data_IF_157932581796
#
_entry.id   IF_157932581796
#
_cell.length_a   1.000
_cell.length_b   1.000
_cell.length_c   1.000
_cell.angle_alpha   90.00
_cell.angle_beta   90.00
_cell.angle_gamma   90.00
#
_symmetry.space_group_name_H-M   'P 1'
#
loop_
_entity.id
_entity.type
_entity.pdbx_description
1 polymer ?
#
# COMPACT_ATOMS: atom_id res chain seq x y z
N UNK A 1 17.93 -11.45 11.28
CA UNK A 1 16.83 -11.19 12.10
C UNK A 1 16.51 -11.38 13.09
N UNK A 2 15.54 -12.56 13.48
CA UNK A 2 15.13 -13.00 14.62
C UNK A 2 15.85 -13.23 15.87
N UNK A 3 17.17 -13.87 15.77
CA UNK A 3 18.43 -13.86 16.88
C UNK A 3 18.42 -12.52 17.48
N UNK A 4 18.43 -11.26 16.59
CA UNK A 4 18.77 -9.70 17.39
C UNK A 4 17.89 -9.34 17.27
N UNK A 5 16.65 -9.49 17.29
CA UNK A 5 14.78 -8.40 17.45
C UNK A 5 14.58 -9.83 18.98
N UNK A 6 14.74 -11.41 19.38
CA UNK A 6 14.83 -11.81 20.33
C UNK A 6 16.42 -11.64 21.27
N UNK A 7 17.25 -11.19 21.15
CA UNK A 7 18.15 -10.53 22.18
C UNK A 7 18.21 -9.50 22.68
N UNK A 8 17.69 -8.44 21.75
CA UNK A 8 16.88 -7.39 22.24
C UNK A 8 16.10 -7.09 23.34
N UNK A 9 15.17 -7.66 22.60
CA UNK A 9 13.29 -8.01 23.73
C UNK A 9 13.99 -8.83 24.98
N UNK A 10 15.19 -9.61 24.83
CA UNK A 10 15.16 -10.26 26.21
C UNK A 10 15.90 -9.42 27.15
N UNK A 11 16.76 -8.54 26.87
CA UNK A 11 17.81 -7.59 27.31
C UNK A 11 17.34 -6.41 27.77
N UNK A 12 15.53 -5.87 27.24
CA UNK A 12 14.67 -5.01 27.44
C UNK A 12 15.23 -3.61 27.24
N UNK A 13 16.34 -3.61 26.04
CA UNK A 13 17.28 -3.02 25.71
C UNK A 13 15.97 -1.96 24.47
N UNK A 14 16.30 -0.06 24.91
CA UNK A 14 15.46 0.32 24.27
C UNK A 14 16.21 1.56 23.91
N UNK A 15 17.52 1.76 23.70
CA UNK A 15 19.02 2.42 23.48
C UNK A 15 19.00 2.69 21.96
N UNK A 16 19.76 3.72 21.67
CA UNK A 16 19.84 4.04 19.97
C UNK A 16 20.29 2.77 19.31
N UNK A 17 21.17 1.95 19.55
CA UNK A 17 21.15 0.56 18.99
C UNK A 17 20.17 -0.41 19.10
N UNK A 18 19.34 -0.54 19.70
CA UNK A 18 17.60 -1.25 19.97
C UNK A 18 17.20 -0.23 18.49
N UNK A 19 17.03 1.50 18.63
CA UNK A 19 16.18 1.46 17.53
C UNK A 19 16.71 1.31 16.20
N UNK A 20 18.09 1.53 15.56
CA UNK A 20 18.44 1.47 14.60
C UNK A 20 17.95 -0.14 14.38
N UNK A 21 18.54 -0.65 15.11
CA UNK A 21 18.31 -2.42 14.83
C UNK A 21 16.71 -2.82 14.30
N UNK A 22 15.63 -1.98 15.25
CA UNK A 22 14.33 -1.92 14.88
C UNK A 22 14.02 -1.44 13.43
N UNK A 23 14.42 -0.18 13.27
CA UNK A 23 14.30 0.46 11.88
C UNK A 23 14.69 -0.20 10.75
N UNK A 24 16.16 -1.03 11.12
CA UNK A 24 16.51 -2.03 9.97
C UNK A 24 15.57 -3.29 9.50
N UNK A 25 15.40 -3.71 10.97
CA UNK A 25 13.86 -4.99 11.01
C UNK A 25 13.34 -4.71 9.75
N UNK A 26 11.97 -3.50 10.53
CA UNK A 26 11.09 -3.18 9.26
C UNK A 26 11.36 -2.96 7.98
N UNK A 27 12.30 -2.35 7.27
CA UNK A 27 12.25 -1.84 6.46
C UNK A 27 12.91 -3.14 5.63
N UNK A 28 13.85 -4.19 5.99
CA UNK A 28 13.84 -5.63 5.63
C UNK A 28 12.80 -6.14 5.42
N UNK A 29 11.51 -6.02 6.54
CA UNK A 29 10.90 -6.80 6.19
C UNK A 29 9.73 -6.62 5.68
N UNK A 30 9.31 -5.08 5.66
CA UNK A 30 8.60 -4.45 4.49
C UNK A 30 8.87 -5.12 2.68
N UNK A 31 10.28 -4.60 2.83
CA UNK A 31 10.96 -5.19 0.84
C UNK A 31 10.40 -6.76 1.13
N UNK A 32 11.02 -7.87 2.07
CA UNK A 32 9.73 -9.37 1.83
C UNK A 32 8.45 -9.40 1.87
N UNK A 33 7.83 -8.08 2.29
CA UNK A 33 6.19 -8.29 2.06
C UNK A 33 6.03 -9.29 3.15
N UNK A 34 6.55 -9.65 4.64
CA UNK A 34 6.42 -10.22 5.65
C UNK A 34 5.35 -9.23 6.98
N UNK A 35 4.69 -9.52 6.54
CA UNK A 35 3.54 -8.69 7.76
C UNK A 35 3.71 -8.71 9.08
N UNK A 36 3.83 -10.35 9.18
CA UNK A 36 4.09 -11.10 10.41
C UNK A 36 5.11 -10.83 11.09
N UNK A 37 6.27 -9.84 10.59
CA UNK A 37 7.73 -9.60 11.12
C UNK A 37 7.73 -8.17 10.91
N UNK A 38 7.30 -7.58 9.76
CA UNK A 38 6.93 -5.85 9.63
C UNK A 38 6.13 -5.34 11.15
N UNK A 39 4.97 -5.58 11.34
CA UNK A 39 4.18 -5.49 12.18
C UNK A 39 4.54 -5.15 13.36
N UNK A 40 4.61 -6.25 14.15
CA UNK A 40 4.78 -6.40 15.75
C UNK A 40 6.41 -5.55 16.41
N UNK A 41 7.25 -5.39 15.06
CA UNK A 41 8.31 -4.73 15.26
C UNK A 41 8.48 -3.56 14.71
N UNK A 42 7.15 -2.86 14.08
CA UNK A 42 6.49 -1.57 13.66
C UNK A 42 5.91 -0.91 14.67
N UNK A 43 4.90 -1.46 15.50
CA UNK A 43 4.47 -1.16 16.65
C UNK A 43 5.60 -0.96 18.08
N UNK A 44 6.04 -1.68 18.25
CA UNK A 44 7.32 -1.80 19.29
C UNK A 44 8.06 -0.84 19.06
N UNK A 45 8.60 -0.60 17.56
CA UNK A 45 9.58 0.83 17.94
C UNK A 45 8.73 2.22 17.79
N UNK A 46 7.17 2.33 17.23
CA UNK A 46 6.84 3.54 17.93
C UNK A 46 6.23 3.67 19.13
N UNK A 47 5.61 2.94 19.69
CA UNK A 47 5.22 3.12 21.13
C UNK A 47 5.93 2.65 22.12
N UNK A 48 7.26 1.47 21.75
CA UNK A 48 8.20 1.45 23.40
C UNK A 48 9.42 1.84 22.98
N UNK A 49 10.36 1.79 21.35
CA UNK A 49 11.60 2.46 21.67
C UNK A 49 11.41 3.72 21.41
N UNK A 50 10.42 4.16 20.57
CA UNK A 50 10.66 5.56 20.70
C UNK A 50 10.06 6.36 21.92
N UNK A 51 9.26 5.96 22.62
CA UNK A 51 9.12 6.66 23.63
C UNK A 51 10.30 6.78 24.68
N UNK A 52 11.24 6.06 24.85
CA UNK A 52 12.24 6.27 25.74
C UNK A 52 13.55 6.60 24.72
N UNK A 53 13.60 5.97 23.53
CA UNK A 53 15.05 7.02 22.98
C UNK A 53 14.21 7.43 21.30
N UNK A 54 13.40 8.84 21.62
CA UNK A 54 13.06 9.66 20.31
C UNK A 54 13.81 9.30 19.17
N UNK A 55 13.20 9.29 18.13
CA UNK A 55 13.30 9.09 16.68
C UNK A 55 13.37 10.42 16.19
N UNK A 56 14.14 10.75 14.98
CA UNK A 56 14.16 12.21 14.77
C UNK A 56 12.29 12.44 13.79
N UNK A 57 11.85 14.09 13.77
CA UNK A 57 10.55 13.93 12.71
C UNK A 57 10.24 13.32 11.92
N UNK A 58 11.10 13.60 11.17
CA UNK A 58 11.45 12.67 10.06
C UNK A 58 11.24 10.98 9.83
N UNK A 59 12.02 10.47 10.38
CA UNK A 59 12.01 9.30 10.65
C UNK A 59 10.82 8.54 11.73
N UNK A 60 10.32 9.00 12.21
CA UNK A 60 8.98 9.35 13.06
C UNK A 60 7.54 9.24 11.71
N UNK A 61 7.48 9.53 10.76
CA UNK A 61 6.64 10.24 9.99
C UNK A 61 6.70 9.17 9.14
N UNK A 62 8.03 8.90 8.85
CA UNK A 62 8.24 7.57 8.09
C UNK A 62 7.61 6.49 8.16
N UNK A 63 7.97 5.81 9.28
CA UNK A 63 7.19 4.94 10.30
C UNK A 63 5.70 5.04 10.89
N UNK A 64 5.03 6.09 11.15
CA UNK A 64 3.69 5.96 11.20
C UNK A 64 3.38 5.88 10.16
N UNK A 65 3.88 6.66 8.74
CA UNK A 65 3.22 6.27 7.80
C UNK A 65 2.96 5.11 6.87
N UNK A 66 4.03 3.97 7.38
CA UNK A 66 4.13 3.35 6.93
C UNK A 66 3.17 2.35 7.78
N UNK A 67 2.51 2.61 9.03
CA UNK A 67 1.74 1.84 9.89
C UNK A 67 0.27 2.28 9.53
N UNK A 68 -0.07 3.83 8.91
CA UNK A 68 -1.35 4.71 8.31
C UNK A 68 -1.73 3.07 7.02
N UNK A 69 -0.71 3.38 6.87
CA UNK A 69 -0.19 2.35 4.87
C UNK A 69 -1.07 0.62 4.95
N UNK A 70 0.07 0.21 6.03
CA UNK A 70 -0.70 -0.86 6.59
C UNK A 70 -2.10 -1.36 6.80
N UNK A 71 -2.78 -0.29 7.77
CA UNK A 71 -3.93 -0.24 8.21
C UNK A 71 -4.57 -0.12 6.84
N UNK A 72 -4.52 0.93 5.83
CA UNK A 72 -5.07 0.95 5.01
C UNK A 72 -5.61 -0.32 4.16
N UNK A 73 -4.26 -0.51 3.38
CA UNK A 73 -3.77 -1.08 2.14
C UNK A 73 -4.39 -2.71 2.85
N UNK A 74 -3.87 -3.10 3.54
CA UNK A 74 -3.36 -5.35 4.17
C UNK A 74 -4.11 -5.34 4.90
N UNK A 75 -4.97 -4.08 5.70
CA UNK A 75 -6.49 -4.58 6.88
C UNK A 75 -7.46 -4.08 5.87
N UNK A 76 -7.44 -2.94 5.35
CA UNK A 76 -8.66 -2.78 4.55
C UNK A 76 -9.56 -1.82 5.77
N UNK A 77 -8.75 -1.32 6.86
CA UNK A 77 -9.31 -0.67 8.04
C UNK A 77 -9.19 0.98 7.72
N UNK A 78 -10.44 1.64 6.58
CA UNK A 78 -9.46 2.99 6.42
C UNK A 78 -10.01 3.85 7.16
N UNK A 79 -11.16 3.76 8.41
CA UNK A 79 -11.82 4.20 9.57
C UNK A 79 -10.33 4.16 10.63
N UNK A 80 -9.61 3.33 11.05
CA UNK A 80 -8.55 2.63 11.73
C UNK A 80 -7.49 3.77 11.03
N UNK A 81 -7.22 3.88 9.94
CA UNK A 81 -6.27 4.49 9.35
C UNK A 81 -6.12 6.05 9.44
N UNK A 82 -7.35 6.53 9.21
CA UNK A 82 -7.35 8.17 9.71
C UNK A 82 -8.01 8.49 10.97
N UNK A 83 -8.34 7.45 11.98
CA UNK A 83 -8.65 7.83 12.92
C UNK A 83 -6.67 7.59 14.31
N UNK A 84 -5.81 6.70 13.65
CA UNK A 84 -4.68 7.05 13.89
C UNK A 84 -3.78 7.99 13.56
N UNK A 85 -4.25 8.49 12.31
CA UNK A 85 -3.45 10.02 11.34
C UNK A 85 -3.66 10.65 12.30
N UNK A 86 -5.40 11.14 12.67
CA UNK A 86 -6.43 12.23 13.63
C UNK A 86 -5.07 12.10 14.72
N UNK A 87 -5.06 10.80 15.79
CA UNK A 87 -4.37 10.47 16.95
C UNK A 87 -3.17 10.88 17.27
N UNK A 88 -2.02 10.86 15.83
CA UNK A 88 -1.25 11.42 15.71
C UNK A 88 -1.00 12.81 16.01
N UNK A 89 -2.05 13.62 15.21
CA UNK A 89 -2.35 14.70 15.57
C UNK A 89 -0.74 15.84 14.82
N UNK A 90 -0.63 16.81 15.51
CA UNK A 90 0.78 17.55 14.86
C UNK A 90 1.91 16.75 15.50
N UNK A 91 2.02 15.85 16.24
CA UNK A 91 3.12 14.88 16.03
C UNK A 91 3.31 13.89 14.45
N UNK A 92 2.66 13.78 14.18
CA UNK A 92 2.40 13.55 12.32
C UNK A 92 2.07 14.41 11.33
N UNK A 93 3.18 14.61 10.96
CA UNK A 93 3.73 15.62 9.16
C UNK A 93 3.85 14.34 8.20
N UNK A 94 3.03 14.45 7.34
CA UNK A 94 2.89 14.12 5.77
C UNK A 94 3.64 15.15 5.07
N UNK A 95 4.96 15.70 5.08
CA UNK A 95 5.46 17.10 4.32
C UNK A 95 5.53 16.47 3.05
N UNK A 96 4.73 15.46 2.49
CA UNK A 96 4.78 15.31 0.88
C UNK A 96 3.63 14.53 0.51
N UNK A 97 2.60 14.41 1.48
CA UNK A 97 0.87 14.59 1.30
C UNK A 97 0.60 13.23 0.77
N UNK A 98 1.67 12.36 0.34
CA UNK A 98 1.49 10.87 -0.34
C UNK A 98 0.19 10.08 0.57
N UNK A 99 0.74 9.77 1.71
CA UNK A 99 0.06 9.22 2.68
C UNK A 99 -1.70 9.50 2.70
N UNK A 100 -1.82 10.54 2.81
CA UNK A 100 -3.43 11.44 2.87
C UNK A 100 -3.69 11.29 1.72
N UNK A 101 -3.37 11.59 0.16
CA UNK A 101 -3.19 11.45 -1.17
C UNK A 101 -4.28 9.62 -1.36
N UNK A 102 -3.59 8.90 -0.54
CA UNK A 102 -3.79 7.41 -0.49
C UNK A 102 -4.91 7.61 -0.41
N UNK A 103 -5.38 7.80 1.20
CA UNK A 103 -5.91 7.11 2.10
C UNK A 103 -7.55 8.28 1.37
N UNK A 104 -7.51 9.14 0.99
CA UNK A 104 -8.08 9.84 -0.38
C UNK A 104 -8.87 8.97 -1.62
N UNK A 105 -7.87 8.57 -2.03
CA UNK A 105 -7.93 7.80 -3.36
C UNK A 105 -8.55 6.58 -2.93
N UNK A 106 -8.16 6.09 -1.70
CA UNK A 106 -8.78 4.55 -1.18
C UNK A 106 -10.37 4.96 -0.80
N UNK A 107 -10.39 6.00 -0.43
CA UNK A 107 -12.06 5.95 -0.04
C UNK A 107 -12.67 6.45 -0.97
N UNK A 108 -12.61 7.35 -2.27
CA UNK A 108 -13.75 7.81 -3.49
C UNK A 108 -12.98 6.35 -3.93
N UNK A 109 -12.75 4.70 -3.51
CA UNK A 109 -12.49 4.20 -5.06
C UNK A 109 -12.02 4.53 -6.43
N UNK A 110 -10.95 5.63 -6.00
CA UNK A 110 -10.27 6.47 -7.06
C UNK A 110 -8.67 5.49 -7.66
N UNK A 111 -9.04 4.40 -8.62
CA UNK A 111 -7.79 3.64 -8.88
C UNK A 111 -6.70 4.41 -9.78
N UNK A 112 -7.14 5.54 -10.36
CA UNK A 112 -6.50 6.20 -11.17
C UNK A 112 -5.23 7.18 -10.43
N UNK A 113 -5.51 7.88 -9.29
CA UNK A 113 -4.74 8.39 -8.37
C UNK A 113 -3.93 7.17 -7.58
N UNK A 114 -4.44 5.97 -7.45
CA UNK A 114 -3.80 5.31 -6.63
C UNK A 114 -2.63 4.94 -7.32
N UNK A 115 -2.71 4.58 -9.14
CA UNK A 115 -1.50 4.01 -9.49
C UNK A 115 -0.60 5.09 -9.08
N UNK A 116 -1.34 6.04 -10.42
CA UNK A 116 -0.64 7.62 -9.96
C UNK A 116 0.78 7.41 -8.89
N UNK A 117 -0.01 7.33 -7.58
CA UNK A 117 1.01 7.63 -6.47
C UNK A 117 1.76 6.65 -6.37
N UNK A 118 1.04 5.39 -6.82
CA UNK A 118 2.19 4.10 -6.59
C UNK A 118 3.48 3.99 -7.52
N UNK A 119 3.66 4.88 -8.42
CA UNK A 119 4.88 5.51 -9.56
C UNK A 119 5.45 6.75 -8.88
N UNK A 120 4.88 7.13 -7.65
CA UNK A 120 5.81 8.22 -6.83
C UNK A 120 5.87 7.98 -5.68
N UNK A 121 5.30 6.87 -4.78
CA UNK A 121 6.37 6.47 -3.91
C UNK A 121 6.98 5.84 -3.28
N UNK A 122 8.21 5.77 -2.46
CA UNK A 122 9.14 5.09 -2.48
C UNK A 122 9.05 3.77 -1.87
N UNK A 123 10.39 2.93 -2.59
CA UNK A 123 10.29 1.67 -2.47
C UNK A 123 9.35 0.69 -1.15
N UNK A 124 9.79 1.34 -0.01
CA UNK A 124 8.89 0.77 1.18
C UNK A 124 7.49 0.67 1.04
N UNK A 125 6.74 1.99 0.74
CA UNK A 125 5.60 2.08 0.96
C UNK A 125 4.73 1.53 -0.57
N UNK A 126 5.72 1.43 -1.63
CA UNK A 126 4.83 0.63 -2.76
C UNK A 126 5.00 -0.52 -2.55
N UNK A 127 5.84 -1.72 -1.51
CA UNK A 127 5.73 -2.65 -1.28
C UNK A 127 4.27 -2.69 -0.38
N UNK A 128 4.15 -1.99 0.37
CA UNK A 128 2.78 -2.06 1.55
C UNK A 128 2.08 -2.16 0.79
N UNK A 129 1.49 -0.78 -0.49
CA UNK A 129 0.57 -0.59 -1.57
C UNK A 129 0.53 -1.71 -2.12
N UNK A 130 0.89 -2.25 -2.52
CA UNK A 130 1.16 -3.61 -3.06
C UNK A 130 -0.10 -5.19 -2.49
N UNK A 131 -0.27 -4.72 -1.24
CA UNK A 131 -1.14 -5.60 -0.70
C UNK A 131 -2.50 -5.26 -1.41
N UNK A 132 -2.97 -4.14 -1.82
CA UNK A 132 -3.98 -3.70 -2.04
C UNK A 132 -4.41 -3.89 -3.64
N UNK A 133 -2.99 -3.61 -4.33
CA UNK A 133 -2.92 -4.04 -5.77
C UNK A 133 -4.25 -4.67 -6.23
N UNK A 134 -4.29 -6.02 -6.05
CA UNK A 134 -4.89 -6.77 -6.81
C UNK A 134 -6.29 -6.87 -6.44
N UNK A 135 -6.93 -6.14 -5.36
CA UNK A 135 -8.45 -5.78 -5.03
C UNK A 135 -8.87 -4.77 -6.09
N UNK A 136 -8.03 -3.83 -5.82
CA UNK A 136 -7.87 -2.07 -6.66
C UNK A 136 -8.41 -2.52 -8.30
N UNK A 137 -7.29 -3.75 -8.67
CA UNK A 137 -7.46 -3.74 -10.25
C UNK A 137 -8.40 -4.55 -10.30
N UNK A 138 -8.81 -5.53 -9.40
CA UNK A 138 -10.31 -6.28 -9.75
C UNK A 138 -11.56 -5.64 -9.31
N UNK A 139 -11.56 -4.65 -8.90
CA UNK A 139 -12.37 -3.70 -8.77
C UNK A 139 -12.89 -2.44 -10.06
N UNK A 140 -11.47 -2.28 -10.66
CA UNK A 140 -11.69 -1.16 -11.90
C UNK A 140 -12.08 -2.33 -12.98
N UNK A 141 -11.32 -3.28 -13.42
CA UNK A 141 -11.92 -4.49 -14.18
C UNK A 141 -13.44 -5.02 -14.04
N UNK A 142 -14.47 -4.81 -12.74
CA UNK A 142 -15.36 -5.18 -12.44
C UNK A 142 -16.07 -3.89 -12.84
N UNK A 143 -15.65 -2.79 -12.79
CA UNK A 143 -16.45 -1.20 -13.14
C UNK A 143 -16.19 -1.61 -14.73
N UNK A 144 -15.43 -1.26 -15.55
CA UNK A 144 -15.11 -1.58 -16.84
C UNK A 144 -16.30 -2.36 -17.71
N UNK A 145 -15.85 -3.89 -16.49
CA UNK A 145 -16.71 -4.75 -17.58
C UNK A 145 -18.38 -4.65 -17.07
N UNK A 146 -18.92 -3.65 -16.54
CA UNK A 146 -20.01 -3.33 -16.16
C UNK A 146 -20.85 -2.06 -17.32
N UNK A 147 -19.91 -1.65 -17.39
CA UNK A 147 -19.99 0.44 -18.31
C UNK A 147 -19.84 0.36 -19.58
N UNK A 148 -19.00 -0.52 -19.75
CA UNK A 148 -18.59 -0.49 -21.89
C UNK A 148 -18.47 -1.57 -22.07
N UNK A 149 -18.89 -1.42 -23.67
CA UNK A 149 -19.00 -2.69 -24.22
C UNK A 149 -17.49 -2.63 -24.65
N UNK A 150 -17.00 -1.89 -24.98
CA UNK A 150 -15.30 -2.34 -25.54
C UNK A 150 -14.52 -0.96 -25.21
N UNK A 151 -13.51 -1.13 -25.13
CA UNK A 151 -12.23 0.07 -25.05
C UNK A 151 -10.90 0.03 -25.11
N UNK A 152 -10.11 0.95 -25.65
CA UNK A 152 -8.98 1.00 -25.89
C UNK A 152 -7.90 0.23 -24.89
N UNK A 153 -7.15 -0.67 -25.33
CA UNK A 153 -6.06 -1.34 -24.57
C UNK A 153 -5.33 -0.69 -23.65
N UNK A 154 -4.66 0.60 -24.01
CA UNK A 154 -4.02 1.44 -23.51
C UNK A 154 -4.39 2.37 -22.12
N UNK A 155 -5.87 2.27 -22.51
CA UNK A 155 -6.79 2.79 -21.23
C UNK A 155 -6.84 1.51 -19.92
N UNK A 156 -7.43 0.44 -20.39
CA UNK A 156 -6.91 -0.50 -19.14
C UNK A 156 -6.18 -0.55 -18.78
N UNK A 157 -4.87 -1.03 -19.53
CA UNK A 157 -3.50 -1.17 -18.73
C UNK A 157 -3.65 -0.14 -18.08
N UNK A 158 -3.71 1.15 -18.40
CA UNK A 158 -3.42 2.04 -17.11
C UNK A 158 -4.58 1.90 -15.87
N UNK A 159 -5.83 1.59 -16.21
CA UNK A 159 -6.84 1.59 -14.92
C UNK A 159 -6.29 0.60 -14.23
N UNK A 160 -5.59 -0.57 -14.85
CA UNK A 160 -5.75 -1.98 -14.36
C UNK A 160 -3.84 -1.93 -13.78
N UNK A 161 -3.18 -0.91 -13.98
CA UNK A 161 -1.60 -0.77 -13.49
C UNK A 161 -0.96 -2.16 -14.19
N UNK A 162 -1.08 -3.51 -15.29
CA UNK A 162 -0.53 -4.10 -15.46
C UNK A 162 -0.83 -4.17 -17.29
N UNK A 163 0.15 -4.80 -17.99
CA UNK A 163 -0.20 -5.17 -19.22
C UNK A 163 -1.07 -5.98 -19.54
N UNK A 164 -2.30 -5.89 -21.19
CA UNK A 164 -2.83 -6.76 -21.70
C UNK A 164 -2.72 -8.03 -21.48
N UNK A 165 -1.01 -8.53 -21.79
CA UNK A 165 -1.00 -10.09 -21.64
C UNK A 165 -1.25 -10.64 -20.15
N UNK A 166 -0.75 -10.02 -19.41
CA UNK A 166 -1.03 -10.46 -17.56
C UNK A 166 -2.32 -10.30 -17.03
N UNK A 167 -3.18 -9.76 -17.45
CA UNK A 167 -4.15 -9.27 -17.50
C UNK A 167 -5.11 -10.39 -18.19
N UNK A 168 -4.62 -11.06 -19.43
CA UNK A 168 -5.32 -12.04 -19.83
C UNK A 168 -5.23 -13.62 -19.38
N UNK A 169 -3.91 -13.60 -18.53
CA UNK A 169 -2.88 -14.67 -18.01
C UNK A 169 -3.92 -14.64 -16.55
N UNK A 170 -3.89 -14.03 -15.97
CA UNK A 170 -5.07 -13.60 -14.86
C UNK A 170 -6.65 -14.04 -14.56
N UNK A 171 -6.77 -14.04 -15.80
CA UNK A 171 -8.64 -15.10 -16.34
C UNK A 171 -8.87 -13.56 -17.41
N UNK A 172 -8.99 -12.55 -17.27
CA UNK A 172 -9.75 -11.73 -17.99
C UNK A 172 -10.27 -11.95 -18.99
N UNK A 173 -11.59 -12.63 -19.87
CA UNK A 173 -11.86 -12.96 -21.18
C UNK A 173 -12.50 -12.08 -21.66
N UNK A 174 -11.86 -11.28 -21.79
CA UNK A 174 -12.29 -10.19 -23.08
C UNK A 174 -11.70 -10.38 -24.32
N UNK A 175 -12.03 -9.74 -25.63
CA UNK A 175 -11.20 -10.42 -26.99
C UNK A 175 -10.39 -8.74 -27.46
N UNK A 176 -9.48 -9.64 -27.80
CA UNK A 176 -8.55 -8.15 -28.58
C UNK A 176 -9.17 -8.10 -30.23
N UNK A 177 -9.89 -6.75 -30.69
CA UNK A 177 -10.06 -6.98 -31.92
C UNK A 177 -8.90 -6.25 -32.71
N UNK A 178 -8.40 -6.29 -33.79
CA UNK A 178 -7.64 -5.43 -34.91
C UNK A 178 -7.86 -3.83 -34.68
N UNK A 179 -6.59 -3.09 -34.16
CA UNK A 179 -7.16 -2.19 -33.52
C UNK A 179 -6.92 -1.55 -32.15
N UNK A 180 -6.31 -2.85 -31.60
CA UNK A 180 -5.92 -1.83 -29.45
C UNK A 180 -7.68 -1.93 -29.14
N UNK A 181 -8.60 -2.66 -29.86
CA UNK A 181 -9.41 -2.29 -29.20
C UNK A 181 -10.17 -3.50 -28.34
N UNK A 182 -10.19 -3.38 -27.29
CA UNK A 182 -10.89 -4.66 -26.41
C UNK A 182 -12.27 -4.72 -26.04
N UNK A 183 -13.14 -6.07 -26.56
CA UNK A 183 -14.52 -6.11 -26.58
C UNK A 183 -14.83 -7.19 -25.60
N UNK A 184 -15.83 -6.05 -24.46
CA UNK A 184 -15.74 -6.23 -23.13
C UNK A 184 -17.12 -6.92 -22.96
N UNK A 185 -17.91 -6.60 -23.80
CA UNK A 185 -19.38 -7.05 -23.87
C UNK A 185 -20.12 -6.93 -25.07
N UNK A 186 -21.14 -8.32 -25.98
CA UNK A 186 -21.40 -8.12 -26.68
C UNK A 186 -22.85 -7.42 -26.57
N UNK A 187 -23.66 -6.85 -27.01
CA UNK A 187 -24.77 -5.91 -27.47
C UNK A 187 -26.24 -7.39 -27.17
N UNK A 188 -26.87 -7.87 -26.51
CA UNK A 188 -27.59 -8.97 -26.66
C UNK A 188 -28.60 -8.89 -28.00
N UNK A 189 -28.69 -9.61 -28.27
CA UNK A 189 -29.45 -9.50 -29.65
C UNK A 189 -31.02 -9.44 -29.23
N UNK A 190 -31.86 -8.40 -30.06
CA UNK A 190 -32.93 -8.58 -29.49
C UNK A 190 -33.69 -9.62 -29.67
#
# INVERSE_FOLDING_TARGET
MRKLREAVVASHRTDQFAQRAYIFIVHAAILTKSWESYLPALRYLLHNIHSQTPMTSSEFNEFAGYYILDLACRQGELASAFAHRSRLGFAYSDPTGRVDRLLRALVMDDWISFWKLHKLVDGYQKRIMEFKEDEIRLHALKCIGRSYFGAEKGYIEKCTGKDWDQLVKSGVGWELQEGDRVVIRRPKAR
#
